data_IF_650887464370
#
_entry.id   IF_650887464370
#
_cell.length_a   1.000
_cell.length_b   1.000
_cell.length_c   1.000
_cell.angle_alpha   90.00
_cell.angle_beta   90.00
_cell.angle_gamma   90.00
#
_symmetry.space_group_name_H-M   'P 1'
#
loop_
_entity.id
_entity.type
_entity.pdbx_description
1 polymer ?
#
# COMPACT_ATOMS: atom_id res chain seq x y z
N UNK A 1 -2.67 -21.36 22.17
CA UNK A 1 -2.28 -20.84 21.51
C UNK A 1 -2.77 -19.20 21.09
N UNK A 2 -1.41 -18.13 20.47
CA UNK A 2 -1.64 -17.10 20.81
C UNK A 2 -2.09 -16.66 18.85
N UNK A 3 -3.05 -16.14 18.48
CA UNK A 3 -3.40 -15.92 17.17
C UNK A 3 -2.13 -14.86 16.51
N UNK A 4 -1.67 -15.20 15.60
CA UNK A 4 -1.14 -14.42 14.72
C UNK A 4 -1.92 -13.25 14.04
N UNK A 5 -1.88 -11.49 13.94
CA UNK A 5 -2.46 -10.80 13.80
C UNK A 5 -2.04 -10.78 12.40
N UNK A 6 -4.01 -10.93 11.31
CA UNK A 6 -3.59 -10.71 9.69
C UNK A 6 -4.18 -11.95 9.11
N UNK A 7 -5.37 -12.68 10.26
CA UNK A 7 -5.93 -14.00 9.26
C UNK A 7 -7.35 -13.98 9.72
N UNK A 8 -8.28 -13.12 10.26
CA UNK A 8 -9.89 -13.30 10.64
C UNK A 8 -10.84 -12.92 9.80
N UNK A 9 -10.48 -12.81 8.50
CA UNK A 9 -11.36 -12.75 7.42
C UNK A 9 -10.90 -13.15 6.18
N UNK A 10 -11.69 -13.14 4.51
CA UNK A 10 -11.64 -13.07 3.49
C UNK A 10 -10.97 -11.74 3.19
N UNK A 11 -9.51 -12.09 2.91
CA UNK A 11 -8.76 -10.88 2.49
C UNK A 11 -9.91 -9.90 1.20
N UNK A 12 -9.82 -8.42 1.73
CA UNK A 12 -10.63 -7.65 0.96
C UNK A 12 -9.93 -7.81 -0.63
N UNK A 13 -10.65 -7.34 -1.11
CA UNK A 13 -11.01 -7.53 -3.07
C UNK A 13 -11.21 -5.90 -3.36
N UNK A 14 -9.52 -5.20 -3.78
CA UNK A 14 -9.78 -4.20 -4.22
C UNK A 14 -9.71 -3.89 -5.81
N UNK A 15 -10.96 -2.98 -6.54
CA UNK A 15 -10.25 -3.33 -8.10
C UNK A 15 -9.80 -1.63 -8.36
N UNK A 16 -9.83 -1.50 -9.22
CA UNK A 16 -8.44 -0.50 -9.74
C UNK A 16 -9.17 0.66 -9.63
N UNK A 17 -10.73 0.56 -9.76
CA UNK A 17 -11.27 2.32 -9.40
C UNK A 17 -11.02 2.46 -7.78
N UNK A 18 -10.87 1.49 -6.97
CA UNK A 18 -11.05 1.42 -5.65
C UNK A 18 -9.85 1.97 -5.01
N UNK A 19 -8.16 1.42 -5.64
CA UNK A 19 -7.46 1.67 -5.65
C UNK A 19 -6.92 2.92 -6.16
N UNK A 20 -6.91 3.98 -7.36
CA UNK A 20 -6.86 4.56 -8.06
C UNK A 20 -7.46 6.10 -6.93
N UNK A 21 -8.66 5.90 -6.79
CA UNK A 21 -9.33 6.49 -6.03
C UNK A 21 -8.62 7.04 -4.49
N UNK A 22 -7.72 5.53 -3.55
CA UNK A 22 -7.17 5.57 -2.78
C UNK A 22 -6.18 6.27 -2.67
N UNK A 23 -5.00 6.12 -3.46
CA UNK A 23 -3.80 7.01 -4.04
C UNK A 23 -4.08 8.21 -4.44
N UNK A 24 -4.97 8.33 -5.05
CA UNK A 24 -5.60 9.93 -5.40
C UNK A 24 -5.56 11.19 -3.61
N UNK A 25 -6.58 10.13 -3.09
CA UNK A 25 -6.62 10.77 -2.09
C UNK A 25 -5.66 10.83 -0.90
N UNK A 26 -4.77 9.73 -0.96
CA UNK A 26 -3.47 9.67 -0.05
C UNK A 26 -2.45 11.05 -0.52
N UNK A 27 -2.45 11.37 -1.57
CA UNK A 27 -1.73 12.07 -2.02
C UNK A 27 -2.41 13.43 -2.22
N UNK A 28 -3.41 13.58 -2.19
CA UNK A 28 -4.39 14.80 -1.75
C UNK A 28 -3.83 15.21 -0.26
N UNK A 29 -3.84 14.59 0.88
CA UNK A 29 -3.48 14.93 1.81
C UNK A 29 -2.33 15.07 2.13
N UNK A 30 -1.18 14.38 1.71
CA UNK A 30 0.53 14.61 1.41
C UNK A 30 0.04 16.12 1.09
N UNK A 31 -0.21 16.18 0.04
CA UNK A 31 -0.01 17.55 -1.02
C UNK A 31 -0.57 18.70 0.25
N UNK A 32 -1.56 18.52 0.87
CA UNK A 32 -2.16 19.70 1.64
C UNK A 32 -1.13 20.21 3.19
N UNK A 33 0.13 19.37 3.72
CA UNK A 33 0.97 19.37 4.43
C UNK A 33 2.37 19.67 3.52
N UNK A 34 2.12 20.15 2.00
CA UNK A 34 3.54 20.49 1.39
C UNK A 34 4.31 19.35 1.04
N UNK A 35 4.08 17.84 1.73
CA UNK A 35 4.83 16.83 1.58
C UNK A 35 4.88 16.45 -0.22
N UNK A 36 5.67 15.59 -0.28
CA UNK A 36 6.13 15.22 -1.60
C UNK A 36 6.54 13.47 -1.61
N UNK A 37 5.97 12.43 -1.40
CA UNK A 37 6.28 10.99 -1.29
C UNK A 37 6.45 10.26 -2.75
N UNK A 38 7.54 9.74 -2.86
CA UNK A 38 7.36 9.29 -3.99
C UNK A 38 7.42 7.35 -3.92
N UNK A 39 6.23 6.81 -4.23
CA UNK A 39 6.22 5.44 -3.77
C UNK A 39 6.80 4.34 -5.26
N UNK A 40 7.07 3.24 -5.35
CA UNK A 40 7.31 2.18 -5.96
C UNK A 40 6.25 0.81 -5.59
N UNK A 41 5.26 1.29 -6.24
CA UNK A 41 4.04 0.06 -6.43
C UNK A 41 4.52 -1.36 -7.48
N UNK A 42 3.96 -2.36 -6.62
CA UNK A 42 4.80 -3.68 -6.72
C UNK A 42 3.46 -4.56 -6.67
N UNK A 43 3.96 -5.74 -7.12
CA UNK A 43 3.00 -7.35 -6.83
C UNK A 43 1.59 -7.18 -7.33
N UNK A 44 0.42 -7.34 -6.60
CA UNK A 44 -0.81 -7.33 -7.00
C UNK A 44 -1.16 -6.04 -7.51
N UNK A 45 -0.87 -4.89 -7.10
CA UNK A 45 -1.08 -3.20 -7.29
C UNK A 45 -0.88 -2.96 -8.96
N UNK A 46 0.12 -3.82 -9.17
CA UNK A 46 0.66 -3.55 -10.89
C UNK A 46 -0.06 -4.44 -11.51
N UNK A 47 -0.58 -5.30 -11.66
CA UNK A 47 -1.43 -6.26 -11.87
C UNK A 47 -2.86 -6.00 -12.32
N UNK A 48 -2.85 -5.19 -11.12
CA UNK A 48 -4.61 -4.78 -11.07
C UNK A 48 -4.61 -3.31 -11.72
N UNK A 49 -3.91 -2.53 -11.21
CA UNK A 49 -4.32 -0.51 -11.86
C UNK A 49 -3.40 -0.89 -13.45
N UNK A 50 -2.00 -1.14 -13.54
CA UNK A 50 -1.34 -1.30 -14.67
C UNK A 50 -1.80 -1.79 -16.20
N UNK A 51 -1.14 -3.34 -15.61
CA UNK A 51 -1.52 -4.48 -16.78
C UNK A 51 -2.99 -5.08 -16.95
N UNK A 52 -3.69 -4.52 -15.71
CA UNK A 52 -5.56 -4.95 -15.76
C UNK A 52 -5.53 -6.57 -15.86
N UNK A 53 -4.23 -7.45 -15.76
CA UNK A 53 -4.18 -8.73 -15.60
C UNK A 53 -5.06 -9.14 -15.02
N UNK A 54 -5.68 -8.66 -13.73
CA UNK A 54 -6.58 -9.40 -12.40
C UNK A 54 -7.19 -8.06 -12.06
N UNK A 55 -8.59 -8.85 -12.22
CA UNK A 55 -9.75 -8.01 -11.49
C UNK A 55 -9.44 -6.74 -10.10
N UNK A 56 -8.73 -7.63 -9.32
CA UNK A 56 -8.57 -6.96 -7.85
C UNK A 56 -7.36 -7.82 -7.39
N UNK A 57 -6.77 -6.59 -6.29
CA UNK A 57 -5.84 -7.60 -5.53
C UNK A 57 -6.21 -6.78 -3.84
N UNK A 58 -5.86 -7.18 -2.71
CA UNK A 58 -5.58 -7.07 -1.42
C UNK A 58 -5.35 -6.07 -0.79
N UNK A 59 -4.11 -5.45 -1.46
CA UNK A 59 -3.66 -3.75 -1.07
C UNK A 59 -2.74 -3.56 -2.39
N UNK A 60 -1.59 -2.97 -1.90
CA UNK A 60 -0.58 -2.24 -2.27
C UNK A 60 0.38 -2.13 -1.34
N UNK A 61 1.10 -3.39 -2.20
CA UNK A 61 2.41 -3.11 -1.46
C UNK A 61 3.78 -2.20 -2.78
N UNK A 62 4.64 -1.74 -1.63
CA UNK A 62 5.86 -0.46 -2.34
C UNK A 62 6.34 -0.36 -2.03
N UNK A 63 7.80 0.19 -2.90
CA UNK A 63 9.06 0.41 -1.86
C UNK A 63 9.07 2.01 -2.25
N UNK A 64 9.97 2.35 -1.47
CA UNK A 64 10.73 4.18 -1.71
C UNK A 64 11.92 4.08 -0.88
N UNK A 65 13.29 4.86 -1.11
CA UNK A 65 14.80 4.47 -1.95
C UNK A 65 14.67 6.10 -0.30
N UNK A 66 14.03 6.92 -0.14
CA UNK A 66 14.19 8.17 0.67
C UNK A 66 13.13 8.09 1.83
N UNK A 67 12.46 7.33 2.51
CA UNK A 67 11.14 7.91 3.32
C UNK A 67 11.28 8.63 4.45
N UNK A 68 11.06 9.57 4.67
CA UNK A 68 11.97 10.34 5.71
C UNK A 68 10.18 9.77 6.53
N UNK A 69 10.61 10.38 8.48
CA UNK A 69 9.64 9.73 9.16
C UNK A 69 8.08 10.72 9.07
N UNK A 70 8.45 12.21 8.17
CA UNK A 70 7.92 13.02 8.35
C UNK A 70 6.93 12.54 7.19
N UNK A 71 7.59 12.10 6.34
CA UNK A 71 6.76 11.38 5.05
C UNK A 71 6.41 9.98 5.39
N UNK A 72 6.46 9.54 6.34
CA UNK A 72 5.90 8.31 6.71
C UNK A 72 4.13 8.68 7.47
N UNK A 73 4.93 9.69 8.54
CA UNK A 73 3.87 10.07 8.91
C UNK A 73 2.43 10.82 8.06
N UNK A 74 2.91 11.96 7.04
CA UNK A 74 1.92 11.72 6.11
C UNK A 74 1.48 11.22 5.41
N UNK A 75 1.96 9.75 5.13
CA UNK A 75 1.43 8.68 4.44
C UNK A 75 0.46 7.77 5.40
N UNK A 76 0.54 7.69 6.71
CA UNK A 76 0.14 7.25 7.48
C UNK A 76 -1.84 7.95 7.77
N UNK A 77 -0.47 9.10 8.24
CA UNK A 77 -2.49 10.51 7.94
C UNK A 77 -3.46 10.13 6.92
N UNK A 78 -2.52 10.22 5.65
CA UNK A 78 -3.68 10.29 4.38
C UNK A 78 -4.09 8.98 4.48
N UNK A 79 -3.54 7.87 4.29
CA UNK A 79 -4.53 6.17 4.84
C UNK A 79 -5.66 6.58 5.45
N UNK A 80 -5.33 7.08 7.11
CA UNK A 80 -6.13 7.80 7.66
C UNK A 80 -7.41 8.09 7.53
N UNK A 81 -7.09 9.30 6.80
CA UNK A 81 -8.22 10.28 6.51
C UNK A 81 -9.27 8.97 5.51
N UNK A 82 -8.68 8.36 4.47
CA UNK A 82 -10.25 7.27 3.61
C UNK A 82 -10.38 6.27 4.68
N UNK A 83 -9.71 5.80 5.57
CA UNK A 83 -10.41 4.87 6.66
C UNK A 83 -11.18 5.00 7.15
N UNK A 84 -11.02 6.39 7.47
CA UNK A 84 -12.48 7.18 8.50
C UNK A 84 -13.28 7.84 7.58
N UNK A 85 -12.83 7.94 6.90
CA UNK A 85 -14.29 8.82 5.62
C UNK A 85 -14.88 7.70 5.66
N UNK A 86 -16.56 8.21 6.23
CA UNK A 86 -17.95 7.49 6.04
C UNK A 86 -18.60 6.76 4.85
N UNK A 87 -17.25 6.98 3.69
CA UNK A 87 -17.94 6.68 2.20
C UNK A 87 -17.23 5.51 1.86
N UNK A 88 -16.70 4.73 2.84
CA UNK A 88 -15.88 3.87 1.82
C UNK A 88 -15.33 2.75 2.84
N UNK A 89 -15.77 2.09 3.84
CA UNK A 89 -15.16 1.16 5.24
C UNK A 89 -14.70 -0.21 4.67
N UNK A 90 -14.01 -0.58 3.46
CA UNK A 90 -13.46 -1.92 2.94
C UNK A 90 -12.05 -1.36 2.79
N UNK A 91 -11.61 -0.50 2.98
CA UNK A 91 -10.24 -0.11 2.95
C UNK A 91 -9.53 -0.41 4.36
N UNK A 92 -9.21 -1.32 4.76
CA UNK A 92 -8.26 -1.70 6.05
C UNK A 92 -7.50 -1.05 5.87
N UNK A 93 -6.71 -0.93 7.34
CA UNK A 93 -5.72 -0.35 7.69
C UNK A 93 -4.32 -0.31 6.57
N UNK A 94 -4.32 -1.92 6.00
CA UNK A 94 -3.12 -2.11 6.12
C UNK A 94 -3.45 -2.11 4.30
N UNK A 95 -4.26 -1.84 3.65
CA UNK A 95 -4.27 -1.59 2.24
C UNK A 95 -3.20 -0.85 1.53
N UNK A 96 -2.48 0.15 2.07
CA UNK A 96 -0.98 0.82 1.47
C UNK A 96 0.34 0.04 2.53
N UNK A 97 0.79 -0.97 1.90
CA UNK A 97 2.01 -1.61 2.81
C UNK A 97 2.71 -1.44 2.12
N UNK A 98 4.44 -1.39 3.44
CA UNK A 98 5.82 -0.71 3.14
C UNK A 98 6.30 -2.16 3.45
N UNK A 99 5.55 -3.26 4.17
CA UNK A 99 6.07 -4.67 4.34
C UNK A 99 6.30 -5.54 3.13
N UNK A 100 6.56 -5.26 2.00
CA UNK A 100 7.00 -6.36 1.69
C UNK A 100 7.65 -7.22 1.25
N UNK A 101 7.39 -8.90 1.03
CA UNK A 101 8.64 -9.93 1.38
C UNK A 101 9.07 -9.85 -0.27
N UNK A 102 10.21 -10.40 0.04
CA UNK A 102 10.85 -10.23 -1.39
C UNK A 102 11.48 -11.87 -1.23
N UNK A 103 11.81 -12.54 -2.28
CA UNK A 103 12.49 -14.12 -2.35
C UNK A 103 13.72 -13.50 -3.22
N UNK A 104 14.41 -13.39 -3.02
CA UNK A 104 16.11 -13.28 -3.35
C UNK A 104 16.39 -14.42 -3.46
N UNK A 105 16.49 -14.86 -4.54
CA UNK A 105 18.02 -16.50 -5.13
C UNK A 105 18.93 -16.17 -4.07
N UNK A 106 19.36 -17.06 -3.49
CA UNK A 106 20.72 -17.59 -2.80
C UNK A 106 22.03 -16.73 -2.90
N UNK A 107 22.05 -17.07 -5.00
CA UNK A 107 22.95 -16.26 -5.40
C UNK A 107 23.31 -14.74 -5.49
N UNK A 108 22.07 -14.02 -5.74
CA UNK A 108 21.71 -12.49 -5.43
C UNK A 108 21.99 -12.67 -4.04
N UNK A 109 21.82 -13.23 -2.66
CA UNK A 109 21.62 -12.40 -1.97
C UNK A 109 22.97 -11.54 -1.48
N UNK A 110 24.22 -12.57 -2.01
CA UNK A 110 25.85 -11.98 -1.52
C UNK A 110 25.90 -10.85 -2.23
N UNK A 111 25.08 -10.28 -2.84
CA UNK A 111 25.50 -8.72 -3.39
C UNK A 111 24.74 -7.68 -2.91
N UNK A 112 23.93 -7.63 -1.98
CA UNK A 112 23.11 -6.97 -1.33
C UNK A 112 24.07 -6.75 0.20
N UNK A 113 25.16 -7.23 0.24
CA UNK A 113 25.93 -7.14 1.86
C UNK A 113 26.81 -6.01 1.13
#
# INVERSE_FOLDING_TARGET
>A
MKKTPGHDGPAPNFRRETLLAALSNVAVAINKKHGNVNIIAVGGAVNTIYLQSREATHDVDFFNDNLTPEDFEHLVEGMGIRSSSKKDKTLTSDWLNNRTIFFIPKDKQQTLS
#
